data_IF_720808812863
#
_entry.id   IF_720808812863
#
_cell.length_a   1.000
_cell.length_b   1.000
_cell.length_c   1.000
_cell.angle_alpha   90.00
_cell.angle_beta   90.00
_cell.angle_gamma   90.00
#
_symmetry.space_group_name_H-M   'P 1'
#
loop_
_entity.id
_entity.type
_entity.pdbx_description
1 polymer ?
#
# COMPACT_ATOMS: atom_id res chain seq x y z
N UNK A 1 64.54 42.02 50.51
CA UNK A 1 63.51 40.90 49.53
C UNK A 1 63.18 40.58 50.54
N UNK A 2 61.86 40.31 50.14
CA UNK A 2 60.62 39.62 50.27
C UNK A 2 59.86 39.65 51.44
N UNK A 3 58.42 40.31 51.99
CA UNK A 3 57.79 39.48 53.13
C UNK A 3 56.31 40.32 52.88
N UNK A 4 55.45 39.57 52.14
CA UNK A 4 54.06 39.83 52.24
C UNK A 4 52.95 39.64 53.11
N UNK A 5 51.79 41.23 53.81
CA UNK A 5 50.98 40.52 54.77
C UNK A 5 49.92 39.48 54.58
N UNK A 6 49.66 38.89 55.67
CA UNK A 6 48.41 37.71 55.59
C UNK A 6 47.34 38.69 55.37
N UNK A 7 46.31 38.14 54.60
CA UNK A 7 45.13 37.82 53.86
C UNK A 7 44.15 36.36 53.44
N UNK A 8 43.13 36.36 54.89
CA UNK A 8 42.07 35.23 54.63
C UNK A 8 41.47 35.40 53.06
N UNK A 9 41.78 34.25 52.40
CA UNK A 9 40.89 34.30 51.56
C UNK A 9 40.23 32.70 51.38
N UNK A 10 38.86 32.83 51.82
CA UNK A 10 37.92 31.41 51.81
C UNK A 10 38.04 30.70 50.30
N UNK A 11 38.12 29.79 49.99
CA UNK A 11 38.21 28.79 49.17
C UNK A 11 36.30 28.64 48.47
N UNK A 12 35.65 29.06 48.31
CA UNK A 12 34.42 28.34 48.08
C UNK A 12 34.66 27.11 47.20
N UNK A 13 34.67 26.11 47.22
CA UNK A 13 34.14 24.45 46.81
C UNK A 13 33.22 25.22 45.70
N UNK A 14 33.79 25.21 44.12
CA UNK A 14 32.90 24.87 43.06
C UNK A 14 32.51 23.41 42.56
N UNK A 15 30.70 23.56 43.06
CA UNK A 15 30.35 22.76 42.67
C UNK A 15 30.62 22.59 41.34
N UNK A 16 31.46 21.29 40.89
CA UNK A 16 31.15 20.48 39.46
C UNK A 16 29.37 20.19 39.28
N UNK A 17 29.21 21.59 38.49
CA UNK A 17 27.59 20.83 37.90
C UNK A 17 27.92 19.65 37.17
N UNK A 18 27.13 18.20 37.37
CA UNK A 18 26.87 17.38 36.86
C UNK A 18 26.39 17.78 34.98
N UNK A 19 27.09 17.57 34.14
CA UNK A 19 26.47 18.35 32.95
C UNK A 19 25.06 16.89 32.63
N UNK A 20 24.12 17.50 32.76
CA UNK A 20 22.76 16.60 32.69
C UNK A 20 22.85 16.13 30.83
N UNK A 21 23.03 14.60 30.99
CA UNK A 21 23.05 14.03 29.77
C UNK A 21 22.09 14.81 29.28
N UNK A 22 21.80 15.60 27.97
CA UNK A 22 20.71 15.56 26.97
C UNK A 22 20.25 14.95 26.49
N UNK A 23 19.21 14.64 26.61
CA UNK A 23 18.26 13.15 26.02
C UNK A 23 18.74 13.22 24.68
N UNK A 24 19.32 12.44 24.15
CA UNK A 24 19.68 12.08 22.78
C UNK A 24 17.93 12.76 21.65
N UNK A 25 17.93 13.14 20.56
CA UNK A 25 16.74 13.88 19.69
C UNK A 25 16.05 12.21 19.50
N UNK A 26 14.65 12.24 19.17
CA UNK A 26 13.91 11.16 19.10
C UNK A 26 14.52 10.86 17.48
N UNK A 27 14.95 9.45 17.37
CA UNK A 27 14.93 9.23 16.00
C UNK A 27 14.12 9.21 15.06
N UNK A 28 14.96 9.93 13.96
CA UNK A 28 13.98 10.35 12.73
C UNK A 28 12.94 9.48 12.51
N UNK A 29 11.63 9.82 11.78
CA UNK A 29 10.62 9.15 11.42
C UNK A 29 10.83 8.30 10.16
N UNK A 30 10.66 7.07 10.30
CA UNK A 30 11.18 5.92 9.15
C UNK A 30 10.11 6.36 7.55
N UNK A 31 9.52 7.10 7.75
CA UNK A 31 9.24 7.67 6.29
C UNK A 31 8.91 9.24 6.40
N UNK A 32 9.30 10.09 5.23
CA UNK A 32 9.48 11.49 5.24
C UNK A 32 8.51 11.92 4.64
N UNK A 33 7.51 13.10 4.45
CA UNK A 33 6.75 13.48 4.11
C UNK A 33 8.12 14.38 2.45
N UNK A 34 7.16 14.18 1.14
CA UNK A 34 7.73 15.41 0.53
C UNK A 34 6.57 16.30 0.06
N UNK A 35 7.25 16.86 -1.12
CA UNK A 35 6.83 18.04 -2.30
C UNK A 35 5.17 17.12 -2.01
N UNK A 36 3.55 17.70 -2.20
CA UNK A 36 2.76 17.55 -2.22
C UNK A 36 2.16 18.13 -3.88
N UNK A 37 1.48 17.33 -5.03
CA UNK A 37 0.91 18.20 -6.26
C UNK A 37 -0.61 18.12 -5.44
N UNK A 38 -1.07 19.27 -5.84
CA UNK A 38 -2.25 19.58 -5.28
C UNK A 38 -2.93 20.37 -6.97
N UNK A 39 -3.89 19.46 -7.56
CA UNK A 39 -4.06 19.82 -9.17
C UNK A 39 -5.79 20.79 -8.74
N UNK A 40 -6.28 21.04 -7.44
CA UNK A 40 -7.65 21.05 -7.25
C UNK A 40 -7.46 22.92 -7.50
N UNK A 41 -6.45 23.40 -7.17
CA UNK A 41 -6.09 24.91 -7.96
C UNK A 41 -5.98 24.97 -8.99
N UNK A 42 -6.04 24.16 -10.02
CA UNK A 42 -5.44 24.28 -11.72
C UNK A 42 -7.34 23.63 -12.46
N UNK A 43 -8.20 24.16 -11.86
CA UNK A 43 -9.09 23.92 -12.49
C UNK A 43 -9.57 24.03 -13.92
N UNK A 44 -8.51 25.59 -14.37
CA UNK A 44 -9.11 26.56 -15.77
C UNK A 44 -7.89 25.87 -16.67
N UNK A 45 -7.10 24.93 -16.82
CA UNK A 45 -5.93 24.41 -17.74
C UNK A 45 -6.41 22.71 -18.38
N UNK A 46 -7.01 22.00 -17.66
CA UNK A 46 -6.55 20.92 -17.93
C UNK A 46 -8.20 20.28 -18.45
N UNK A 47 -8.45 19.43 -19.41
CA UNK A 47 -10.01 19.07 -19.85
C UNK A 47 -10.72 18.18 -19.29
N UNK A 48 -10.24 17.38 -18.09
CA UNK A 48 -10.58 16.60 -17.34
C UNK A 48 -11.11 17.53 -16.05
N UNK A 49 -12.56 16.93 -15.89
CA UNK A 49 -13.12 17.31 -14.65
C UNK A 49 -12.51 16.64 -13.32
N UNK A 50 -11.28 15.68 -13.52
CA UNK A 50 -10.76 15.53 -12.31
C UNK A 50 -10.01 16.45 -11.47
N UNK A 51 -10.48 16.38 -10.39
CA UNK A 51 -9.82 16.86 -9.13
C UNK A 51 -8.26 15.96 -8.26
N UNK A 52 -7.40 16.20 -8.47
CA UNK A 52 -6.56 14.76 -8.00
C UNK A 52 -5.82 15.79 -6.88
N UNK A 53 -5.48 15.02 -5.57
CA UNK A 53 -4.39 15.24 -4.31
C UNK A 53 -3.61 14.47 -4.41
N UNK A 54 -2.05 14.17 -4.46
CA UNK A 54 -1.55 13.94 -3.87
C UNK A 54 -0.35 13.68 -3.08
N UNK A 55 -0.32 12.45 -2.15
CA UNK A 55 0.46 12.74 -0.81
C UNK A 55 1.76 11.65 -1.38
N UNK A 56 2.86 12.13 -1.07
CA UNK A 56 3.85 11.41 -1.06
C UNK A 56 5.03 11.11 0.69
N UNK A 57 5.45 9.53 0.65
CA UNK A 57 6.26 9.71 1.87
C UNK A 57 7.35 8.66 1.13
N UNK A 58 8.29 8.98 1.43
CA UNK A 58 9.49 8.29 1.12
C UNK A 58 10.42 7.66 2.52
N UNK A 59 10.71 6.24 2.05
CA UNK A 59 11.55 5.86 3.48
C UNK A 59 12.14 6.44 3.66
N UNK A 60 13.19 6.87 4.72
CA UNK A 60 14.50 7.39 5.11
C UNK A 60 15.86 6.81 4.21
N UNK A 61 15.54 5.20 3.95
CA UNK A 61 16.62 5.16 3.03
C UNK A 61 16.19 4.61 1.57
N UNK A 62 15.47 5.37 1.15
CA UNK A 62 14.83 4.94 -0.13
C UNK A 62 15.81 5.39 -1.02
N UNK A 63 16.41 4.83 -2.11
CA UNK A 63 17.19 5.40 -3.48
C UNK A 63 17.21 5.01 -4.23
N UNK A 64 16.15 6.01 -5.39
CA UNK A 64 16.05 5.52 -7.05
C UNK A 64 16.89 5.07 -8.09
N UNK A 65 16.85 3.91 -8.50
CA UNK A 65 17.32 3.43 -9.40
C UNK A 65 17.10 3.48 -10.48
N UNK A 66 17.99 2.93 -12.02
CA UNK A 66 17.32 2.41 -13.31
C UNK A 66 16.56 1.32 -13.15
N UNK A 67 16.45 0.64 -11.22
CA UNK A 67 15.96 -0.88 -11.53
C UNK A 67 14.64 -0.60 -10.91
N UNK A 68 13.86 0.19 -10.11
CA UNK A 68 13.51 0.66 -9.55
C UNK A 68 12.16 1.00 -10.29
N UNK A 69 10.90 -0.02 -10.03
CA UNK A 69 9.68 -0.01 -10.72
C UNK A 69 8.35 0.29 -9.89
N UNK A 70 7.62 0.95 -10.45
CA UNK A 70 6.42 2.09 -10.18
C UNK A 70 4.85 0.63 -10.35
N UNK A 71 4.55 0.59 -8.97
CA UNK A 71 3.30 -0.40 -9.25
C UNK A 71 2.35 1.04 -8.76
N UNK A 72 1.28 0.24 -9.63
CA UNK A 72 -0.46 1.26 -9.41
C UNK A 72 -0.86 0.00 -8.39
N UNK A 73 -1.30 0.27 -7.42
CA UNK A 73 -2.65 -0.26 -6.84
C UNK A 73 -4.37 0.68 -6.56
N UNK A 74 -5.06 -0.15 -6.83
CA UNK A 74 -6.44 0.38 -6.90
C UNK A 74 -6.98 0.38 -5.31
N UNK A 75 -7.14 1.01 -4.63
CA UNK A 75 -8.24 1.39 -3.17
C UNK A 75 -9.15 1.79 -3.10
N UNK A 76 -9.87 0.84 -2.78
CA UNK A 76 -11.60 1.28 -1.71
C UNK A 76 -11.71 1.16 -0.78
N UNK A 77 -12.83 1.50 -0.50
CA UNK A 77 -13.48 1.59 1.16
C UNK A 77 -13.57 0.12 1.32
N UNK A 78 -12.95 -0.83 0.75
CA UNK A 78 -13.45 -2.57 1.37
C UNK A 78 -12.12 -3.21 1.91
N UNK A 79 -11.90 -4.19 2.59
CA UNK A 79 -11.23 -4.91 3.29
C UNK A 79 -10.53 -5.85 1.64
N UNK A 80 -10.59 -5.91 0.52
CA UNK A 80 -9.91 -6.83 -0.37
C UNK A 80 -9.06 -5.89 -1.17
N UNK A 81 -9.37 -4.26 -1.04
CA UNK A 81 -8.28 -3.36 -1.63
C UNK A 81 -7.10 -3.72 -0.48
N UNK A 82 -7.53 -3.35 0.58
CA UNK A 82 -6.86 -3.50 2.05
C UNK A 82 -5.42 -4.89 1.37
N UNK A 83 -6.42 -5.94 1.52
CA UNK A 83 -5.32 -6.83 1.40
C UNK A 83 -4.45 -7.27 -0.10
N UNK A 84 -5.22 -6.46 -0.80
CA UNK A 84 -4.53 -6.59 -2.25
C UNK A 84 -3.22 -5.58 -1.94
N UNK A 85 -2.86 -4.39 -1.32
CA UNK A 85 -2.14 -3.07 -0.95
C UNK A 85 -0.65 -4.33 -0.20
N UNK A 86 -1.61 -5.03 0.73
CA UNK A 86 -0.44 -5.72 2.22
C UNK A 86 0.09 -6.54 0.86
N UNK A 87 -0.36 -7.82 0.13
CA UNK A 87 -0.02 -8.98 -0.63
C UNK A 87 0.69 -8.03 -1.61
N UNK A 88 0.74 -6.80 -2.22
CA UNK A 88 1.64 -6.12 -2.54
C UNK A 88 2.82 -5.69 -2.55
N UNK A 89 2.83 -5.89 -1.29
CA UNK A 89 4.06 -4.80 -0.39
C UNK A 89 4.76 -6.20 0.13
N UNK A 90 4.10 -6.92 0.54
CA UNK A 90 4.86 -8.28 1.06
C UNK A 90 5.82 -9.04 -0.42
N UNK A 91 4.74 -9.67 -1.49
CA UNK A 91 5.20 -10.63 -2.07
C UNK A 91 5.83 -9.77 -3.61
N UNK A 92 5.61 -8.73 -3.86
CA UNK A 92 6.07 -8.61 -5.00
C UNK A 92 6.98 -7.35 -4.92
N UNK A 93 6.86 -6.02 -4.05
CA UNK A 93 7.71 -4.87 -3.70
C UNK A 93 9.18 -4.99 -2.75
N UNK A 94 9.91 -4.72 -4.21
CA UNK A 94 11.32 -5.12 -3.08
C UNK A 94 12.20 -3.26 -2.68
N UNK A 95 12.95 -3.11 -1.99
CA UNK A 95 13.83 -1.88 -1.80
C UNK A 95 13.99 -1.24 -3.03
N UNK A 96 14.22 0.21 -3.20
CA UNK A 96 14.19 1.12 -4.09
C UNK A 96 12.68 1.09 -5.35
N UNK A 97 11.54 0.19 -4.65
CA UNK A 97 10.47 0.37 -5.80
C UNK A 97 9.36 1.74 -5.13
N UNK A 98 8.55 1.88 -6.05
CA UNK A 98 7.41 2.76 -6.15
C UNK A 98 5.96 2.54 -6.04
N UNK A 99 5.50 2.41 -5.02
CA UNK A 99 4.10 2.13 -5.21
C UNK A 99 3.01 3.67 -5.27
N UNK A 100 1.91 3.80 -6.20
CA UNK A 100 1.18 4.45 -6.30
C UNK A 100 -0.53 3.86 -5.95
N UNK A 101 -0.70 4.18 -4.70
CA UNK A 101 -1.88 3.95 -3.74
C UNK A 101 -2.73 4.95 -4.69
N UNK A 102 -4.40 4.89 -5.46
CA UNK A 102 -5.30 5.16 -6.46
C UNK A 102 -6.44 4.85 -5.71
N UNK A 103 -6.92 6.54 -4.89
CA UNK A 103 -8.07 6.28 -4.45
C UNK A 103 -9.28 6.96 -5.25
N UNK A 104 -10.04 6.65 -5.72
CA UNK A 104 -10.93 7.46 -6.69
C UNK A 104 -12.69 7.69 -6.08
N UNK A 105 -12.91 8.48 -5.49
CA UNK A 105 -13.94 9.11 -5.46
C UNK A 105 -15.38 9.64 -6.36
N UNK A 106 -16.19 9.10 -6.58
CA UNK A 106 -17.21 9.36 -7.29
C UNK A 106 -17.53 10.45 -6.98
N UNK A 107 -18.23 11.58 -7.64
CA UNK A 107 -18.89 13.54 -7.36
C UNK A 107 -20.03 12.78 -7.28
N UNK A 108 -20.90 13.38 -6.04
CA UNK A 108 -22.56 13.02 -6.38
C UNK A 108 -22.86 14.47 -6.91
N UNK A 109 -23.48 14.23 -8.28
CA UNK A 109 -23.76 15.47 -8.99
C UNK A 109 -24.72 16.55 -8.24
N UNK A 110 -24.78 16.38 -6.48
CA UNK A 110 -25.43 17.65 -5.80
C UNK A 110 -24.67 18.19 -4.75
N UNK A 111 -23.68 17.97 -4.59
CA UNK A 111 -22.85 18.86 -3.51
C UNK A 111 -22.58 20.46 -4.16
N UNK A 112 -22.86 21.09 -5.11
CA UNK A 112 -21.89 22.17 -5.48
C UNK A 112 -21.95 23.51 -4.54
N UNK A 113 -22.49 23.26 -3.17
CA UNK A 113 -22.33 23.88 -1.90
C UNK A 113 -21.68 24.66 -1.17
N UNK A 114 -20.63 23.61 -0.87
CA UNK A 114 -19.48 23.20 -0.30
C UNK A 114 -17.88 22.57 -0.07
N UNK A 115 -17.58 23.20 -1.36
CA UNK A 115 -16.10 22.90 -2.37
C UNK A 115 -15.21 22.58 -0.63
N UNK A 116 -15.30 24.01 -0.10
CA UNK A 116 -14.08 23.75 0.62
C UNK A 116 -14.11 22.87 2.05
N UNK A 117 -15.29 22.59 2.26
CA UNK A 117 -15.67 22.31 3.83
C UNK A 117 -15.72 20.75 3.10
N UNK A 118 -15.91 20.24 1.82
CA UNK A 118 -15.53 18.95 1.22
C UNK A 118 -14.14 18.31 0.96
N UNK A 119 -13.30 19.68 0.83
CA UNK A 119 -11.65 19.38 0.30
C UNK A 119 -11.29 19.08 1.70
N UNK A 120 -11.59 19.55 2.83
CA UNK A 120 -10.89 19.64 3.96
C UNK A 120 -11.29 18.33 4.59
N UNK A 121 -12.31 17.39 4.37
CA UNK A 121 -12.47 16.17 4.50
C UNK A 121 -11.61 15.22 3.62
N UNK A 122 -11.58 15.36 2.50
CA UNK A 122 -10.93 14.88 1.29
C UNK A 122 -9.62 14.69 1.72
N UNK A 123 -8.94 15.97 2.14
CA UNK A 123 -7.34 16.00 2.85
C UNK A 123 -7.26 15.42 3.94
N UNK A 124 -8.36 15.13 4.99
CA UNK A 124 -8.32 14.37 6.58
C UNK A 124 -8.09 12.77 6.20
N UNK A 125 -9.27 12.42 5.82
CA UNK A 125 -9.05 11.11 5.03
C UNK A 125 -7.61 10.35 4.26
N UNK A 126 -7.43 11.21 3.28
CA UNK A 126 -6.01 10.84 2.65
C UNK A 126 -4.78 10.64 3.53
N UNK A 127 -4.88 11.88 4.58
CA UNK A 127 -3.86 11.81 5.42
C UNK A 127 -3.50 10.47 6.50
N UNK A 128 -5.17 9.97 6.41
CA UNK A 128 -5.33 8.91 7.94
C UNK A 128 -4.89 7.65 6.74
N UNK A 129 -5.64 7.92 5.31
CA UNK A 129 -5.59 6.55 4.98
C UNK A 129 -3.79 6.21 4.26
N UNK A 130 -3.22 7.45 3.98
CA UNK A 130 -1.67 7.41 3.68
C UNK A 130 -0.87 7.10 5.06
N UNK A 131 -1.48 6.71 6.15
CA UNK A 131 -0.74 6.28 7.98
C UNK A 131 -0.95 4.99 7.87
N UNK A 132 -2.42 4.42 7.19
CA UNK A 132 -3.14 3.23 7.12
C UNK A 132 -1.71 2.25 6.08
N UNK A 133 -1.37 2.90 5.33
CA UNK A 133 -0.62 2.41 3.96
C UNK A 133 0.70 2.64 4.72
N UNK A 134 1.31 2.97 5.52
CA UNK A 134 2.50 3.16 5.78
C UNK A 134 2.47 2.10 6.91
N UNK A 135 1.32 2.08 7.74
CA UNK A 135 2.07 1.07 8.57
C UNK A 135 1.80 -0.68 8.27
N UNK A 136 1.21 -0.63 6.87
CA UNK A 136 1.70 -1.74 6.27
C UNK A 136 2.70 -2.58 5.52
N UNK A 137 3.45 -1.30 5.93
CA UNK A 137 5.18 -1.99 5.70
C UNK A 137 5.30 -2.37 6.46
N UNK A 138 5.45 -3.72 7.05
CA UNK A 138 5.85 -4.51 8.38
C UNK A 138 7.17 -4.83 8.27
N UNK A 139 7.70 -4.95 6.61
CA UNK A 139 9.37 -5.55 6.82
C UNK A 139 10.35 -4.29 6.64
N UNK A 140 9.59 -2.96 6.73
CA UNK A 140 10.41 -1.63 6.93
C UNK A 140 11.25 -1.29 5.73
N UNK A 141 10.56 -2.25 4.40
CA UNK A 141 11.05 -1.98 2.85
C UNK A 141 11.24 -0.71 2.61
N UNK A 142 12.47 -0.20 2.08
CA UNK A 142 13.21 1.21 1.40
C UNK A 142 12.32 1.37 0.21
N UNK A 143 11.07 2.09 0.16
CA UNK A 143 10.15 2.34 -0.60
C UNK A 143 9.46 3.71 -0.87
N UNK A 144 9.34 3.94 -1.91
CA UNK A 144 8.27 5.21 -2.05
C UNK A 144 6.99 5.28 -2.05
N UNK A 145 6.08 5.65 -1.30
CA UNK A 145 4.57 5.65 -1.28
C UNK A 145 3.77 6.57 -1.24
N UNK A 146 3.34 7.01 -2.61
CA UNK A 146 2.79 7.75 -3.39
C UNK A 146 0.95 7.62 -2.96
N UNK A 147 0.16 8.47 -2.49
CA UNK A 147 -1.33 8.33 -2.50
C UNK A 147 -2.09 9.27 -3.71
N UNK A 148 -2.57 8.74 -4.68
CA UNK A 148 -3.09 9.89 -5.46
C UNK A 148 -4.84 9.13 -4.87
N UNK A 149 -4.82 10.98 -4.21
CA UNK A 149 -6.87 10.91 -3.91
C UNK A 149 -7.31 11.87 -5.17
N UNK A 150 -7.92 10.67 -5.79
CA UNK A 150 -8.78 11.68 -7.00
C UNK A 150 -10.20 11.50 -6.84
N UNK A 151 -11.14 12.87 -7.29
CA UNK A 151 -12.34 12.90 -7.38
C UNK A 151 -13.03 12.85 -9.13
N UNK A 152 -13.58 11.78 -9.47
CA UNK A 152 -14.18 11.68 -11.15
C UNK A 152 -15.00 9.99 -11.17
N UNK A 153 -14.48 10.28 -12.29
CA UNK A 153 -15.18 8.76 -13.09
C UNK A 153 -13.85 7.64 -13.39
N UNK A 154 -14.01 6.64 -12.56
CA UNK A 154 -13.10 5.65 -11.81
C UNK A 154 -12.28 4.87 -13.24
N UNK A 155 -12.88 4.90 -14.45
CA UNK A 155 -12.12 4.32 -15.58
C UNK A 155 -11.14 5.42 -15.89
N UNK A 156 -11.83 6.59 -16.39
CA UNK A 156 -11.39 7.75 -16.60
C UNK A 156 -9.85 8.43 -16.24
N UNK A 157 -10.04 8.09 -14.81
CA UNK A 157 -9.01 8.67 -13.56
C UNK A 157 -8.14 7.39 -13.92
N UNK A 158 -8.21 5.78 -13.91
CA UNK A 158 -7.27 4.72 -13.79
C UNK A 158 -6.41 4.98 -14.96
N UNK A 159 -6.88 5.30 -16.05
CA UNK A 159 -6.60 5.43 -17.89
C UNK A 159 -5.29 6.78 -17.50
N UNK A 160 -5.78 8.30 -16.99
CA UNK A 160 -4.59 9.02 -16.60
C UNK A 160 -3.59 9.08 -15.58
N UNK A 161 -3.90 8.21 -14.66
CA UNK A 161 -2.97 7.36 -13.86
C UNK A 161 -2.15 6.54 -14.06
N UNK A 162 -2.48 5.69 -15.08
CA UNK A 162 -1.72 4.65 -15.73
C UNK A 162 -0.35 5.52 -17.04
N UNK A 163 -0.66 6.46 -17.52
CA UNK A 163 -0.39 7.47 -18.83
C UNK A 163 0.99 8.34 -18.08
N UNK A 164 0.26 8.70 -16.43
CA UNK A 164 1.30 9.46 -15.77
C UNK A 164 2.55 8.89 -14.90
N UNK A 165 2.04 7.81 -14.79
CA UNK A 165 2.97 6.68 -13.61
C UNK A 165 3.58 5.72 -14.74
N UNK A 166 3.42 5.33 -15.87
CA UNK A 166 3.43 4.36 -16.61
C UNK A 166 3.99 2.81 -15.58
N UNK A 167 2.98 2.30 -14.99
CA UNK A 167 3.37 1.62 -13.62
C UNK A 167 3.86 0.35 -14.84
N UNK A 168 4.87 -0.06 -14.05
CA UNK A 168 4.91 -1.83 -14.78
C UNK A 168 3.86 -2.66 -14.08
N UNK A 169 3.17 -2.74 -12.88
CA UNK A 169 1.80 -3.35 -13.00
C UNK A 169 0.76 -2.53 -12.43
N UNK A 170 -0.58 -3.14 -12.80
CA UNK A 170 -1.67 -2.25 -11.77
C UNK A 170 -2.06 -3.34 -11.37
N UNK A 171 -2.67 -3.13 -9.56
CA UNK A 171 -3.04 -4.25 -8.86
C UNK A 171 -4.23 -4.00 -8.55
N UNK A 172 -5.03 -4.71 -8.26
CA UNK A 172 -6.57 -4.68 -7.94
C UNK A 172 -6.82 -5.80 -6.62
N UNK A 173 -7.96 -5.43 -5.57
CA UNK A 173 -8.84 -6.46 -4.91
C UNK A 173 -9.59 -6.97 -6.51
N UNK A 174 -10.06 -8.62 -5.63
CA UNK A 174 -11.00 -8.82 -6.23
C UNK A 174 -12.51 -8.67 -5.37
N UNK A 175 -13.34 -7.43 -5.58
CA UNK A 175 -14.93 -7.37 -5.11
C UNK A 175 -14.96 -8.76 -5.02
N UNK A 176 -15.61 -8.96 -3.83
CA UNK A 176 -16.13 -10.59 -3.05
C UNK A 176 -17.69 -10.80 -4.00
N UNK A 177 -17.71 -11.96 -3.99
CA UNK A 177 -18.68 -12.42 -4.71
C UNK A 177 -19.48 -12.42 -3.16
N UNK A 178 -20.64 -11.89 -2.76
CA UNK A 178 -21.47 -11.71 -1.80
C UNK A 178 -22.25 -13.15 -1.41
N UNK A 179 -22.63 -13.30 -0.10
CA UNK A 179 -22.63 -14.72 0.54
C UNK A 179 -23.73 -15.57 -0.32
N UNK A 180 -24.63 -14.65 -0.90
CA UNK A 180 -26.48 -15.12 -1.89
C UNK A 180 -25.51 -15.25 -3.61
N UNK A 181 -25.21 -16.33 -4.27
CA UNK A 181 -24.76 -16.92 -5.44
C UNK A 181 -25.65 -15.96 -6.53
N UNK A 182 -26.22 -14.71 -6.43
CA UNK A 182 -26.88 -13.58 -7.70
C UNK A 182 -26.60 -12.63 -7.42
N UNK A 183 -24.97 -12.49 -8.42
CA UNK A 183 -24.21 -11.13 -8.64
C UNK A 183 -23.56 -11.62 -9.88
N UNK A 184 -24.44 -12.56 -10.60
CA UNK A 184 -23.66 -11.87 -12.00
C UNK A 184 -24.10 -10.69 -12.93
N UNK A 185 -25.01 -9.86 -12.06
CA UNK A 185 -25.39 -8.51 -12.66
C UNK A 185 -25.21 -7.32 -12.07
N UNK A 186 -23.82 -7.55 -11.21
CA UNK A 186 -23.95 -5.51 -10.69
C UNK A 186 -23.18 -5.18 -12.66
N UNK A 187 -23.27 -3.74 -12.72
CA UNK A 187 -22.55 -2.71 -13.31
C UNK A 187 -21.01 -2.70 -13.45
N UNK A 188 -20.45 -3.82 -14.05
CA UNK A 188 -19.10 -3.65 -14.19
C UNK A 188 -17.99 -3.42 -13.11
N UNK A 189 -18.21 -4.46 -12.59
CA UNK A 189 -16.68 -5.08 -11.08
C UNK A 189 -15.44 -3.62 -12.39
N UNK A 190 -14.80 -2.76 -11.43
CA UNK A 190 -13.84 -2.00 -11.63
C UNK A 190 -12.80 -3.07 -12.41
N UNK A 191 -12.65 -4.05 -11.53
CA UNK A 191 -11.45 -5.05 -11.73
C UNK A 191 -11.52 -5.79 -12.84
N UNK A 192 -12.94 -6.43 -13.55
CA UNK A 192 -13.23 -6.78 -14.56
C UNK A 192 -13.23 -6.15 -15.88
N UNK A 193 -13.32 -4.36 -15.68
CA UNK A 193 -13.09 -3.30 -16.74
C UNK A 193 -11.77 -3.47 -16.84
N UNK A 194 -10.67 -3.34 -16.01
CA UNK A 194 -8.82 -3.02 -16.01
C UNK A 194 -8.67 -4.30 -16.36
N UNK A 195 -8.97 -5.65 -16.54
CA UNK A 195 -8.71 -7.05 -17.10
C UNK A 195 -9.03 -6.82 -18.62
N UNK A 196 -9.88 -5.72 -19.28
CA UNK A 196 -10.72 -5.67 -20.63
C UNK A 196 -9.44 -5.18 -21.12
N UNK A 197 -9.03 -3.59 -20.56
CA UNK A 197 -8.89 -2.58 -21.07
C UNK A 197 -7.25 -1.80 -20.75
N UNK A 198 -6.57 -2.58 -19.45
CA UNK A 198 -5.85 -1.45 -19.50
C UNK A 198 -4.43 -2.11 -20.49
N UNK A 199 -3.97 -0.81 -20.98
CA UNK A 199 -2.49 -1.38 -21.50
C UNK A 199 -1.39 -2.11 -20.91
N UNK A 200 -1.99 -1.65 -19.11
CA UNK A 200 -0.30 -2.13 -18.53
C UNK A 200 -0.99 -3.89 -18.06
N UNK A 201 0.21 -4.87 -17.44
CA UNK A 201 -0.16 -6.17 -16.79
C UNK A 201 -1.24 -5.70 -15.53
N UNK A 202 -1.75 -6.63 -15.54
CA UNK A 202 -2.92 -6.43 -14.17
C UNK A 202 -2.91 -7.64 -13.54
N UNK A 203 -2.24 -7.51 -12.02
CA UNK A 203 -2.36 -8.53 -11.12
C UNK A 203 -4.21 -8.29 -9.96
N UNK A 204 -4.59 -9.35 -10.56
CA UNK A 204 -6.01 -9.61 -9.58
C UNK A 204 -5.38 -9.98 -8.44
N UNK A 205 -5.67 -9.86 -6.96
CA UNK A 205 -5.91 -10.34 -5.71
C UNK A 205 -6.33 -10.41 -5.05
N UNK A 206 -6.93 -12.09 -4.53
CA UNK A 206 -7.60 -12.66 -3.96
C UNK A 206 -7.57 -12.81 -2.35
N UNK A 207 -8.25 -12.63 -1.24
CA UNK A 207 -8.11 -13.04 -0.41
C UNK A 207 -7.79 -14.18 0.19
N UNK A 208 -7.18 -15.03 0.86
CA UNK A 208 -7.32 -16.68 0.78
C UNK A 208 -8.34 -16.97 1.59
N UNK A 209 -8.90 -16.22 2.83
CA UNK A 209 -10.01 -16.51 3.64
C UNK A 209 -10.86 -17.33 3.24
N UNK A 210 -11.97 -17.31 1.87
CA UNK A 210 -12.40 -18.17 1.49
C UNK A 210 -11.71 -19.25 0.50
N UNK A 211 -10.53 -19.42 0.17
CA UNK A 211 -10.22 -20.25 -0.22
C UNK A 211 -9.57 -21.05 0.44
N UNK A 212 -9.54 -20.71 1.86
CA UNK A 212 -9.19 -22.29 2.85
C UNK A 212 -10.47 -22.85 3.39
N UNK A 213 -11.44 -21.50 3.73
CA UNK A 213 -12.53 -22.41 3.70
C UNK A 213 -12.95 -23.38 2.49
N UNK A 214 -12.90 -23.31 1.37
CA UNK A 214 -13.29 -23.69 -0.18
C UNK A 214 -12.36 -25.43 -0.21
N UNK A 215 -11.06 -24.85 0.42
CA UNK A 215 -9.89 -26.05 0.93
C UNK A 215 -10.32 -27.24 1.77
N UNK A 216 -10.63 -26.37 2.91
CA UNK A 216 -11.41 -27.22 3.99
C UNK A 216 -12.69 -28.17 3.71
N UNK A 217 -13.66 -27.33 3.00
CA UNK A 217 -14.90 -28.19 2.27
C UNK A 217 -14.79 -29.16 1.68
N UNK A 218 -13.82 -28.98 0.52
CA UNK A 218 -13.08 -29.69 0.15
C UNK A 218 -11.99 -31.00 0.37
N UNK A 219 -11.82 -30.95 1.85
CA UNK A 219 -10.97 -31.68 2.46
C UNK A 219 -11.84 -32.43 3.44
N UNK A 220 -13.21 -32.10 3.73
CA UNK A 220 -13.78 -32.68 4.08
C UNK A 220 -15.31 -33.12 3.30
N UNK A 221 -15.30 -33.33 2.13
CA UNK A 221 -15.67 -34.02 1.41
C UNK A 221 -15.57 -35.88 0.86
N UNK A 222 -16.06 -36.65 2.18
CA UNK A 222 -15.82 -38.01 2.11
C UNK A 222 -15.98 -38.32 0.84
N UNK A 223 -16.49 -38.11 -0.38
CA UNK A 223 -16.05 -38.26 -1.76
C UNK A 223 -15.10 -38.28 -2.47
N UNK A 224 -13.87 -37.63 -2.21
CA UNK A 224 -13.19 -36.92 -2.59
C UNK A 224 -11.44 -38.06 -2.24
N UNK A 225 -11.97 -38.35 -1.36
CA UNK A 225 -10.91 -39.25 -0.15
C UNK A 225 -10.27 -40.58 -1.57
N UNK A 226 -10.94 -41.01 -2.45
CA UNK A 226 -9.90 -41.85 -3.45
C UNK A 226 -8.38 -41.08 -4.05
N UNK A 227 -9.10 -39.88 -4.09
CA UNK A 227 -7.58 -39.00 -5.01
C UNK A 227 -6.52 -38.85 -4.39
N UNK A 228 -7.13 -38.48 -2.57
CA UNK A 228 -5.73 -38.03 -1.48
C UNK A 228 -5.61 -39.86 -1.29
N UNK A 229 -6.19 -40.42 -0.97
CA UNK A 229 -5.60 -42.01 -0.67
C UNK A 229 -4.27 -42.36 -1.39
N UNK A 230 -4.87 -42.18 -2.97
CA UNK A 230 -4.00 -42.40 -3.96
C UNK A 230 -2.38 -41.61 -3.80
N UNK A 231 -2.83 -40.45 -3.59
CA UNK A 231 -1.34 -39.21 -3.48
C UNK A 231 -0.67 -39.71 -1.74
N UNK A 232 -1.10 -40.04 -0.84
CA UNK A 232 -0.69 -40.28 0.23
C UNK A 232 0.34 -41.65 0.15
N UNK A 233 -0.50 -42.68 -0.67
CA UNK A 233 -0.13 -43.64 -0.89
C UNK A 233 1.52 -43.50 -1.64
N UNK A 234 1.51 -43.17 -2.90
CA UNK A 234 2.31 -42.58 -3.65
C UNK A 234 3.90 -42.47 -3.14
N UNK A 235 3.50 -41.37 -1.79
CA UNK A 235 4.49 -40.56 -1.17
C UNK A 235 5.56 -41.59 0.29
N UNK A 236 4.53 -42.54 0.26
CA UNK A 236 5.35 -43.46 1.23
C UNK A 236 6.40 -44.62 0.08
N UNK A 237 5.87 -44.70 -0.57
CA UNK A 237 6.52 -45.96 -1.75
C UNK A 237 7.49 -45.05 -2.50
N UNK A 238 8.77 -45.01 -2.06
CA UNK A 238 9.88 -44.07 -2.49
C UNK A 238 10.04 -44.21 -4.41
N UNK A 239 9.39 -43.02 -4.80
CA UNK A 239 9.84 -43.11 -6.83
C UNK A 239 10.34 -41.33 -6.81
N UNK A 240 11.52 -41.14 -7.30
CA UNK A 240 11.72 -39.92 -7.75
C UNK A 240 11.06 -39.43 -8.58
N UNK A 241 9.80 -38.24 -8.49
CA UNK A 241 10.14 -36.83 -9.19
C UNK A 241 8.88 -35.90 -8.63
N UNK A 242 9.14 -34.68 -8.47
CA UNK A 242 8.30 -33.27 -8.18
C UNK A 242 8.47 -33.32 -7.15
N UNK A 243 9.95 -32.03 -6.63
CA UNK A 243 10.02 -31.13 -5.78
C UNK A 243 9.30 -29.98 -5.67
N UNK A 244 8.33 -30.57 -4.45
CA UNK A 244 6.95 -29.61 -4.74
C UNK A 244 6.97 -27.88 -3.85
N UNK A 245 8.44 -27.97 -2.95
CA UNK A 245 8.81 -26.87 -1.96
C UNK A 245 8.44 -25.74 -2.71
N UNK A 246 8.12 -25.17 -4.56
CA UNK A 246 8.23 -23.81 -4.66
C UNK A 246 6.62 -23.47 -5.12
N UNK A 247 5.61 -24.38 -4.55
CA UNK A 247 4.56 -24.02 -5.34
C UNK A 247 3.06 -23.07 -4.41
N UNK A 248 3.72 -22.24 -3.51
CA UNK A 248 3.16 -21.09 -3.01
C UNK A 248 2.46 -19.93 -3.98
N UNK A 249 3.19 -20.03 -5.28
CA UNK A 249 2.21 -19.00 -5.82
C UNK A 249 1.06 -19.36 -6.61
N UNK A 250 0.18 -19.37 -6.38
CA UNK A 250 -1.46 -19.43 -6.94
C UNK A 250 -2.38 -18.80 -6.33
N UNK A 251 -1.75 -17.81 -5.65
CA UNK A 251 -2.57 -16.50 -4.45
C UNK A 251 -2.98 -15.30 -5.88
N UNK A 252 -2.42 -15.35 -7.46
CA UNK A 252 -2.17 -14.35 -8.08
C UNK A 252 -2.98 -14.91 -9.85
N UNK A 253 -3.89 -13.89 -9.83
CA UNK A 253 -4.32 -14.58 -11.34
C UNK A 253 -4.10 -13.12 -12.31
N UNK A 254 -2.92 -13.49 -12.64
CA UNK A 254 -2.22 -12.49 -13.47
C UNK A 254 -2.33 -12.46 -15.03
N UNK A 255 -3.76 -11.60 -15.68
CA UNK A 255 -3.89 -11.45 -16.92
C UNK A 255 -2.95 -11.02 -17.87
N UNK A 256 -1.95 -11.48 -18.59
CA UNK A 256 -0.69 -11.07 -19.72
C UNK A 256 -1.86 -10.03 -20.87
#
# INVERSE_FOLDING_TARGET
>A
SVGLPSGDGKKKAGSLMRARKMSSPPPPPLFQPRVSFDTFERQAEVKSDTTSFSLVKKHKDYEYSKRSRTFLCGLDANDYSEFALEWLIDELVDDGDEIVCLRVVEADSNIAGHKSVEQQRYRAEAENLMKQIQEKNVENKAINLILEFAVGKVQDVIDDMIKIYEPAILIVGTRGRSLGGFQGLLPGSVSKWVLQHSPVPVIVVRPNSKRAKGKRKRLQDPTRTGYRDLLDKSSQGGGHLLDFAHRNSSDVVTTL
#
